data_IF_667888066646
#
_entry.id   IF_667888066646
#
_cell.length_a   1.000
_cell.length_b   1.000
_cell.length_c   1.000
_cell.angle_alpha   90.00
_cell.angle_beta   90.00
_cell.angle_gamma   90.00
#
_symmetry.space_group_name_H-M   'P 1'
#
loop_
_entity.id
_entity.type
_entity.pdbx_description
1 polymer ?
#
# COMPACT_ATOMS: atom_id res chain seq x y z
N UNK A 1 -7.85 -7.58 14.98
CA UNK A 1 -6.39 -6.43 14.95
C UNK A 1 -5.19 -7.88 14.31
N UNK A 2 -4.56 -7.57 13.67
CA UNK A 2 -3.19 -8.61 12.99
C UNK A 2 -2.18 -8.83 14.05
N UNK A 3 -1.83 -9.98 15.19
CA UNK A 3 -1.28 -10.09 15.75
C UNK A 3 0.12 -9.63 15.33
N UNK A 4 1.14 -9.20 15.45
CA UNK A 4 2.46 -9.75 14.48
C UNK A 4 3.66 -10.28 16.00
N UNK A 5 4.54 -11.06 15.43
CA UNK A 5 5.74 -11.51 16.61
C UNK A 5 6.81 -9.81 16.72
N UNK A 6 7.56 -10.05 17.81
CA UNK A 6 8.21 -9.10 18.18
C UNK A 6 9.08 -8.38 17.23
N UNK A 7 9.36 -9.53 16.72
CA UNK A 7 10.14 -8.79 15.11
C UNK A 7 9.66 -8.30 14.09
N UNK A 8 8.72 -8.74 13.66
CA UNK A 8 7.58 -7.66 13.30
C UNK A 8 7.47 -6.96 12.89
N UNK A 9 7.01 -6.71 14.55
CA UNK A 9 6.48 -5.68 14.96
C UNK A 9 7.29 -4.31 15.36
N UNK A 10 8.69 -4.55 15.55
CA UNK A 10 9.60 -3.44 15.24
C UNK A 10 10.31 -3.31 14.24
N UNK A 11 10.33 -4.16 13.40
CA UNK A 11 10.47 -3.92 11.74
C UNK A 11 9.50 -2.86 11.20
N UNK A 12 8.18 -3.49 11.47
CA UNK A 12 6.86 -2.35 10.93
C UNK A 12 7.20 -0.91 11.70
N UNK A 13 7.35 -0.94 12.49
CA UNK A 13 7.60 0.41 13.67
C UNK A 13 8.24 0.98 12.88
N UNK A 14 9.89 0.33 12.41
CA UNK A 14 10.93 0.98 11.70
C UNK A 14 9.96 1.77 10.89
N UNK A 15 9.74 0.98 9.66
CA UNK A 15 9.08 1.12 8.13
C UNK A 15 8.52 2.07 8.13
N UNK A 16 7.57 1.92 9.09
CA UNK A 16 6.54 3.30 9.23
C UNK A 16 6.40 4.92 9.70
N UNK A 17 7.75 4.63 10.60
CA UNK A 17 8.19 5.92 10.88
C UNK A 17 9.34 6.44 10.13
N UNK A 18 10.22 5.58 9.31
CA UNK A 18 10.80 6.04 7.59
C UNK A 18 10.47 7.01 7.03
N UNK A 19 11.56 7.85 6.80
CA UNK A 19 11.25 9.21 6.49
C UNK A 19 10.61 9.36 4.70
N UNK A 20 11.51 8.37 3.89
CA UNK A 20 11.17 7.79 2.82
C UNK A 20 9.65 7.09 2.44
N UNK A 21 9.50 6.07 3.27
CA UNK A 21 8.23 5.42 3.84
C UNK A 21 6.96 6.23 3.68
N UNK A 22 7.05 7.34 4.59
CA UNK A 22 5.89 8.71 4.83
C UNK A 22 6.05 9.14 3.80
N UNK A 23 7.19 9.62 3.19
CA UNK A 23 7.05 10.49 1.64
C UNK A 23 6.36 10.21 0.31
N UNK A 24 6.41 8.17 0.27
CA UNK A 24 6.06 7.70 -0.57
C UNK A 24 4.11 7.62 -0.31
N UNK A 25 3.93 7.43 1.22
CA UNK A 25 2.84 7.38 1.38
C UNK A 25 1.59 8.55 0.85
N UNK A 26 2.42 9.97 1.43
CA UNK A 26 2.15 10.88 0.87
C UNK A 26 1.97 11.33 -0.40
N UNK A 27 3.19 10.32 -0.94
CA UNK A 27 2.87 10.98 -2.49
C UNK A 27 1.86 9.90 -3.32
N UNK A 28 1.84 9.13 -2.60
CA UNK A 28 0.59 7.74 -3.60
C UNK A 28 -0.73 8.76 -2.94
N UNK A 29 -0.80 9.26 -1.64
CA UNK A 29 -2.08 9.97 -1.45
C UNK A 29 -2.68 10.89 -2.41
N UNK A 30 -1.59 11.96 -2.56
CA UNK A 30 -1.69 12.90 -3.14
C UNK A 30 -2.19 12.49 -4.79
N UNK A 31 -1.59 11.90 -5.15
CA UNK A 31 -1.53 10.86 -6.58
C UNK A 31 -3.13 10.67 -6.63
N UNK A 32 -3.35 9.76 -6.05
CA UNK A 32 -4.70 9.50 -5.72
C UNK A 32 -6.06 10.54 -5.52
N UNK A 33 -5.52 11.24 -4.91
CA UNK A 33 -6.87 12.19 -4.93
C UNK A 33 -7.12 13.23 -5.96
N UNK A 34 -5.73 13.31 -6.78
CA UNK A 34 -5.45 14.17 -8.06
C UNK A 34 -6.05 13.23 -9.35
N UNK A 35 -5.89 12.17 -9.80
CA UNK A 35 -6.72 11.25 -10.64
C UNK A 35 -7.80 10.73 -10.29
N UNK A 36 -8.52 10.38 -9.09
CA UNK A 36 -9.82 10.02 -8.59
C UNK A 36 -9.98 10.40 -7.21
N UNK A 37 -10.67 11.72 -7.39
CA UNK A 37 -11.50 13.06 -6.74
C UNK A 37 -12.30 12.13 -5.43
N UNK A 38 -13.05 12.03 -6.30
CA UNK A 38 -14.25 11.34 -5.80
C UNK A 38 -14.08 9.51 -4.73
N UNK A 39 -13.35 8.84 -5.76
CA UNK A 39 -13.23 7.69 -4.97
C UNK A 39 -12.16 7.92 -3.75
N UNK A 40 -11.46 9.20 -3.98
CA UNK A 40 -10.44 9.55 -2.93
C UNK A 40 -11.29 10.02 -1.34
N UNK A 41 -12.35 10.96 -1.98
CA UNK A 41 -13.14 11.53 -0.63
C UNK A 41 -13.83 10.42 0.37
N UNK A 42 -14.70 9.13 -1.12
CA UNK A 42 -15.26 8.07 -0.19
C UNK A 42 -13.68 7.32 1.08
N UNK A 43 -12.47 7.47 0.94
CA UNK A 43 -12.04 6.74 1.04
C UNK A 43 -11.54 7.53 2.58
N UNK A 44 -11.51 9.09 2.62
CA UNK A 44 -11.08 9.74 3.33
C UNK A 44 -12.29 9.82 4.27
N UNK A 45 -13.74 9.81 4.17
CA UNK A 45 -14.77 9.74 4.71
C UNK A 45 -15.31 8.37 5.69
N UNK A 46 -14.61 7.06 4.73
CA UNK A 46 -14.57 6.12 5.01
C UNK A 46 -13.86 5.95 6.13
N UNK A 47 -12.49 6.03 6.39
CA UNK A 47 -11.29 5.98 7.27
C UNK A 47 -11.50 7.21 8.12
N UNK A 48 -12.25 8.17 8.52
CA UNK A 48 -12.72 9.10 9.70
C UNK A 48 -13.94 8.28 10.13
N UNK A 49 -15.29 7.76 9.57
CA UNK A 49 -16.42 7.23 10.10
C UNK A 49 -15.82 6.08 11.14
N UNK A 50 -14.53 5.57 10.42
CA UNK A 50 -14.32 3.87 11.12
C UNK A 50 -13.69 4.47 12.48
N UNK A 51 -12.22 5.84 12.34
CA UNK A 51 -11.86 6.15 13.40
C UNK A 51 -13.02 7.05 14.58
N UNK A 52 -13.54 7.49 14.21
CA UNK A 52 -15.42 7.67 15.05
C UNK A 52 -15.50 6.51 15.84
N UNK A 53 -15.72 5.77 15.02
CA UNK A 53 -16.53 4.38 15.44
C UNK A 53 -15.82 3.51 16.74
N UNK A 54 -14.36 3.64 16.35
CA UNK A 54 -13.26 3.04 17.19
C UNK A 54 -12.21 3.72 17.00
N UNK A 55 -11.65 4.69 17.87
CA UNK A 55 -10.92 5.58 18.41
C UNK A 55 -9.50 4.50 18.67
N UNK A 56 -9.93 3.33 18.73
CA UNK A 56 -8.41 2.50 19.43
C UNK A 56 -7.79 2.44 17.68
N UNK A 57 -8.06 2.40 16.71
CA UNK A 57 -7.79 2.00 15.16
C UNK A 57 -6.72 2.99 14.97
N UNK A 58 -5.37 2.28 14.58
CA UNK A 58 -3.83 3.22 13.97
C UNK A 58 -4.19 2.90 12.81
N UNK A 59 -4.08 3.76 11.89
CA UNK A 59 -3.29 3.63 10.19
C UNK A 59 -2.07 3.82 10.40
N UNK A 60 -1.59 3.14 9.33
CA UNK A 60 -0.02 2.97 8.76
C UNK A 60 1.04 4.81 8.71
N UNK A 61 -0.01 5.70 8.02
CA UNK A 61 0.87 6.79 7.62
C UNK A 61 -0.35 8.14 7.94
N UNK A 62 -0.11 9.29 8.92
CA UNK A 62 -1.35 10.16 9.21
C UNK A 62 -1.64 11.05 7.48
N UNK A 63 -0.58 11.09 6.61
CA UNK A 63 -0.65 11.73 5.59
C UNK A 63 -0.84 11.20 4.47
N UNK A 64 -1.46 9.53 4.47
CA UNK A 64 -2.08 8.90 3.38
C UNK A 64 -3.63 9.13 3.73
N UNK A 65 -4.42 8.20 2.65
CA UNK A 65 -5.71 7.98 2.98
C UNK A 65 -5.96 6.12 2.92
N UNK A 66 -5.07 5.97 2.42
CA UNK A 66 -4.39 4.06 2.50
C UNK A 66 -4.98 3.54 3.96
N UNK A 67 -5.81 2.44 4.00
CA UNK A 67 -5.53 1.82 5.54
C UNK A 67 -4.70 1.08 5.75
N UNK A 68 -3.86 0.49 4.55
CA UNK A 68 -3.22 -0.67 5.11
C UNK A 68 -1.69 -0.39 4.10
N UNK A 69 -0.28 -0.39 4.26
CA UNK A 69 0.64 -0.72 3.48
C UNK A 69 0.87 -2.23 3.79
N UNK A 70 2.02 -2.83 2.89
CA UNK A 70 2.26 -3.89 2.67
C UNK A 70 4.00 -3.72 2.33
N UNK A 71 5.05 -4.27 3.06
CA UNK A 71 6.52 -4.14 2.49
C UNK A 71 6.85 -5.59 1.71
N UNK A 72 7.40 -5.63 1.08
CA UNK A 72 7.28 -7.13 0.13
C UNK A 72 8.83 -6.97 -0.04
N UNK A 73 9.33 -7.71 0.60
CA UNK A 73 11.09 -7.92 1.09
C UNK A 73 12.09 -8.90 0.39
N UNK A 74 13.03 -8.22 0.03
CA UNK A 74 14.03 -9.09 -0.95
C UNK A 74 14.72 -10.26 -0.04
N UNK A 75 15.59 -10.71 -0.46
CA UNK A 75 16.02 -11.05 -2.05
C UNK A 75 15.31 -11.53 -2.94
N UNK A 76 14.66 -11.63 -2.94
CA UNK A 76 13.46 -12.13 -3.90
C UNK A 76 12.17 -12.33 -3.21
N UNK A 77 11.08 -11.69 -3.82
CA UNK A 77 9.43 -11.85 -3.41
C UNK A 77 8.99 -12.06 -4.76
N UNK A 78 7.96 -13.23 -4.14
CA UNK A 78 7.07 -13.38 -5.79
C UNK A 78 5.75 -13.60 -4.99
N UNK A 79 4.61 -12.58 -5.89
CA UNK A 79 3.40 -13.05 -5.70
C UNK A 79 2.83 -13.89 -6.90
N UNK A 80 2.67 -15.04 -6.20
CA UNK A 80 1.39 -16.46 -7.45
C UNK A 80 0.54 -15.10 -8.09
N UNK A 81 -0.24 -15.96 -8.73
CA UNK A 81 -1.66 -15.38 -9.27
C UNK A 81 -2.74 -14.85 -8.59
N UNK A 82 -3.17 -13.73 -8.34
CA UNK A 82 -4.47 -13.73 -7.16
C UNK A 82 -4.87 -12.92 -7.12
N UNK A 83 -6.03 -12.41 -6.71
CA UNK A 83 -6.91 -11.11 -6.30
C UNK A 83 -6.56 -11.04 -4.91
N UNK A 84 -6.78 -9.42 -4.73
CA UNK A 84 -6.61 -8.64 -3.19
C UNK A 84 -7.83 -8.71 -3.01
N UNK A 85 -8.71 -9.95 -2.59
CA UNK A 85 -10.41 -10.13 -2.24
C UNK A 85 -10.60 -9.30 -1.01
N UNK A 86 -10.30 -8.57 -0.13
CA UNK A 86 -10.20 -7.86 0.97
C UNK A 86 -10.24 -6.37 0.63
N UNK A 87 -9.48 -6.50 -0.47
CA UNK A 87 -9.86 -5.01 -1.01
C UNK A 87 -11.01 -4.17 -1.52
N UNK A 88 -11.29 -3.26 -1.55
CA UNK A 88 -12.23 -2.72 -1.64
C UNK A 88 -12.51 -2.53 -3.52
N UNK A 89 -14.23 -3.15 -3.80
CA UNK A 89 -13.58 -3.78 -5.30
C UNK A 89 -13.72 -2.86 -5.77
N UNK A 90 -13.86 -1.17 -5.91
CA UNK A 90 -13.84 -0.47 -6.93
C UNK A 90 -12.28 0.23 -6.35
N UNK A 91 -11.65 -0.22 -5.31
CA UNK A 91 -10.40 0.61 -4.70
C UNK A 91 -9.09 0.81 -5.27
N UNK A 92 -8.22 1.75 -5.45
CA UNK A 92 -7.04 1.68 -5.74
C UNK A 92 -5.76 1.41 -5.16
N UNK A 93 -4.98 0.33 -5.64
CA UNK A 93 -3.49 0.26 -4.50
C UNK A 93 -2.75 1.42 -5.21
N UNK A 94 -1.43 2.17 -4.36
CA UNK A 94 -0.36 2.64 -4.95
C UNK A 94 0.79 1.48 -5.09
N UNK A 95 1.35 1.47 -5.85
CA UNK A 95 2.73 0.45 -5.92
C UNK A 95 3.89 1.10 -6.40
N UNK A 96 4.84 0.85 -5.23
CA UNK A 96 6.30 1.23 -5.71
C UNK A 96 7.64 0.72 -5.59
N UNK A 97 8.34 0.33 -6.99
CA UNK A 97 9.28 -0.66 -6.36
C UNK A 97 10.69 -0.01 -6.09
N UNK A 98 11.15 -0.64 -5.28
CA UNK A 98 12.44 0.18 -4.17
C UNK A 98 13.78 -0.85 -4.66
N UNK A 99 14.87 -0.43 -4.11
CA UNK A 99 16.17 -0.91 -4.72
C UNK A 99 16.70 -0.96 -5.95
N UNK A 100 17.94 -1.98 -6.07
CA UNK A 100 18.85 -2.14 -7.49
C UNK A 100 18.66 -3.29 -7.66
N UNK A 101 17.77 -3.31 -8.74
CA UNK A 101 17.55 -4.32 -10.08
C UNK A 101 17.41 -3.80 -11.42
N UNK A 102 17.58 -4.99 -12.05
CA UNK A 102 17.36 -4.81 -13.30
C UNK A 102 15.65 -5.32 -13.86
N UNK A 103 15.45 -4.42 -14.19
CA UNK A 103 13.66 -4.24 -14.49
C UNK A 103 13.52 -4.99 -15.80
N UNK A 104 14.35 -4.94 -16.39
CA UNK A 104 14.22 -6.22 -17.59
C UNK A 104 13.74 -7.63 -16.95
N UNK A 105 14.58 -7.94 -16.39
CA UNK A 105 14.70 -10.03 -15.64
C UNK A 105 14.22 -9.66 -14.46
N UNK A 106 13.10 -8.95 -13.71
CA UNK A 106 13.03 -8.75 -12.76
C UNK A 106 11.92 -7.32 -12.17
N UNK A 107 11.08 -7.78 -10.83
CA UNK A 107 10.34 -6.59 -10.34
C UNK A 107 9.14 -6.39 -11.34
N UNK A 108 8.77 -7.37 -12.04
CA UNK A 108 7.63 -7.38 -13.49
C UNK A 108 6.26 -7.32 -12.30
N UNK A 109 5.54 -6.01 -13.05
CA UNK A 109 3.45 -6.75 -12.26
C UNK A 109 2.50 -6.83 -13.49
N UNK A 110 2.79 -8.28 -13.57
CA UNK A 110 1.64 -9.30 -14.42
C UNK A 110 0.00 -9.05 -14.33
N UNK A 111 -0.07 -8.16 -15.48
CA UNK A 111 -1.85 -8.06 -14.95
C UNK A 111 -2.63 -9.27 -15.77
N UNK A 112 -2.80 -10.21 -15.69
CA UNK A 112 -2.84 -11.41 -16.65
C UNK A 112 -4.41 -11.46 -17.46
N UNK A 113 -5.16 -10.74 -16.79
CA UNK A 113 -6.74 -9.98 -17.91
C UNK A 113 -6.55 -9.22 -18.78
N UNK A 114 -5.48 -8.21 -18.58
CA UNK A 114 -5.32 -7.37 -19.26
C UNK A 114 -3.97 -7.45 -20.42
N UNK A 115 -3.69 -9.11 -20.42
CA UNK A 115 -2.69 -9.37 -20.85
C UNK A 115 -1.24 -8.34 -21.10
N UNK A 116 -1.10 -7.89 -20.14
CA UNK A 116 0.14 -6.57 -19.76
C UNK A 116 0.89 -7.12 -18.72
N UNK A 117 2.56 -6.81 -19.33
CA UNK A 117 3.47 -6.93 -18.05
C UNK A 117 4.05 -5.39 -18.16
N UNK A 118 4.16 -4.84 -16.96
CA UNK A 118 4.79 -3.69 -16.67
C UNK A 118 6.14 -4.05 -15.86
N UNK A 119 6.77 -3.61 -16.60
CA UNK A 119 8.95 -3.23 -15.83
C UNK A 119 8.67 -1.94 -14.82
N UNK A 120 8.88 -1.89 -13.79
CA UNK A 120 8.93 -1.10 -12.98
C UNK A 120 10.28 -0.13 -12.76
#
# INVERSE_FOLDING_TARGET
RIKHGDQDEAALNRLQNERSFIQIAGHMSAAFAHWSPKLYEYYAETMKKLKDNDPSLSFNFQNSVFACATYNLGPQTVSLKHLDYLNYIAGWCGVTALGRFDHTKGGHLVLWDLKLVIEF
#
